data_IF_720601629235
#
_entry.id   IF_720601629235
#
_cell.length_a   1.000
_cell.length_b   1.000
_cell.length_c   1.000
_cell.angle_alpha   90.00
_cell.angle_beta   90.00
_cell.angle_gamma   90.00
#
_symmetry.space_group_name_H-M   'P 1'
#
loop_
_entity.id
_entity.type
_entity.pdbx_description
1 polymer ?
#
# COMPACT_ATOMS: atom_id res chain seq x y z
N UNK A 1 15.89 14.57 7.42
CA UNK A 1 15.60 13.09 7.25
C UNK A 1 14.05 12.12 7.43
N UNK A 2 13.49 11.77 5.97
CA UNK A 2 12.57 11.54 5.75
C UNK A 2 12.22 9.66 6.54
N UNK A 3 11.47 10.63 7.62
CA UNK A 3 10.76 9.93 8.50
C UNK A 3 9.98 8.11 8.01
N UNK A 4 10.21 7.19 7.99
CA UNK A 4 9.01 6.26 7.48
C UNK A 4 8.48 6.20 8.60
N UNK A 5 6.93 5.88 9.08
CA UNK A 5 6.05 5.31 9.90
C UNK A 5 5.28 4.01 10.06
N UNK A 6 5.53 3.70 10.84
CA UNK A 6 4.63 2.25 10.90
C UNK A 6 3.01 2.87 11.29
N UNK A 7 2.05 2.35 10.07
CA UNK A 7 0.58 2.78 10.78
C UNK A 7 0.04 1.70 10.20
N UNK A 8 -1.65 1.41 10.73
CA UNK A 8 -2.18 0.69 9.90
C UNK A 8 -3.06 1.87 9.10
N UNK A 9 -2.73 1.79 7.77
CA UNK A 9 -3.43 2.89 6.78
C UNK A 9 -4.59 2.03 5.90
N UNK A 10 -4.70 1.59 6.16
CA UNK A 10 -6.65 1.11 5.99
C UNK A 10 -7.32 1.07 6.80
N UNK A 11 -7.26 1.83 8.04
CA UNK A 11 -8.17 1.83 9.17
C UNK A 11 -8.36 3.77 8.76
N UNK A 12 -7.64 4.75 7.97
CA UNK A 12 -7.82 5.91 8.37
C UNK A 12 -8.37 6.63 6.53
N UNK A 13 -8.87 7.76 6.51
CA UNK A 13 -8.87 8.39 5.52
C UNK A 13 -7.54 8.83 4.81
N UNK A 14 -6.90 9.05 3.17
CA UNK A 14 -5.62 9.75 3.06
C UNK A 14 -5.85 10.72 4.15
N UNK A 15 -6.38 12.07 3.97
CA UNK A 15 -6.81 13.06 4.23
C UNK A 15 -6.25 13.19 5.67
N UNK A 16 -6.38 12.30 6.39
CA UNK A 16 -6.43 12.28 8.17
C UNK A 16 -5.00 11.41 8.26
N UNK A 17 -3.88 10.96 7.45
CA UNK A 17 -2.68 10.73 7.38
C UNK A 17 -1.72 11.15 6.98
N UNK A 18 -2.02 12.05 6.33
CA UNK A 18 -1.48 13.50 5.23
C UNK A 18 -1.20 14.73 6.65
N UNK A 19 -0.26 14.97 7.16
CA UNK A 19 -0.05 16.27 7.44
C UNK A 19 0.12 17.46 6.73
N UNK A 20 0.14 18.50 7.38
CA UNK A 20 0.11 19.78 6.88
C UNK A 20 1.25 20.39 5.45
N UNK A 21 2.64 19.68 5.60
CA UNK A 21 3.39 20.37 5.28
C UNK A 21 4.91 19.76 4.09
N UNK A 22 4.13 18.29 3.86
CA UNK A 22 4.99 17.79 3.54
C UNK A 22 3.93 17.52 1.84
N UNK A 23 4.94 16.92 0.75
CA UNK A 23 3.90 16.31 -0.21
C UNK A 23 3.75 14.92 -0.81
N UNK A 24 4.69 14.47 -0.15
CA UNK A 24 5.04 12.93 -0.06
C UNK A 24 4.77 11.99 1.14
N UNK A 25 4.65 11.11 1.99
CA UNK A 25 4.29 10.71 3.35
C UNK A 25 4.73 8.83 2.88
N UNK A 26 5.54 8.63 3.56
CA UNK A 26 6.06 7.32 3.60
C UNK A 26 5.42 6.30 4.85
N UNK A 27 4.64 5.14 4.54
CA UNK A 27 4.51 4.17 5.67
C UNK A 27 5.11 2.90 5.19
N UNK A 28 5.10 2.40 6.45
CA UNK A 28 4.61 0.56 6.85
C UNK A 28 3.68 0.66 7.26
N UNK A 29 2.92 -0.42 6.56
CA UNK A 29 1.36 -1.19 7.05
C UNK A 29 1.49 -2.64 6.80
N UNK A 30 0.70 -2.80 8.03
CA UNK A 30 0.15 -4.29 7.97
C UNK A 30 -0.72 -4.77 6.42
N UNK A 31 -0.54 -5.99 5.78
CA UNK A 31 -1.46 -6.40 4.67
C UNK A 31 -2.43 -7.35 5.22
N UNK A 32 -3.40 -6.79 5.45
CA UNK A 32 -5.15 -7.21 5.53
C UNK A 32 -4.89 -8.42 4.67
N UNK A 33 -5.94 -9.51 4.62
CA UNK A 33 -6.03 -10.05 3.58
C UNK A 33 -7.53 -9.74 3.61
N UNK A 34 -8.46 -9.84 2.31
CA UNK A 34 -9.70 -10.06 2.07
C UNK A 34 -10.45 -11.31 2.52
N UNK A 35 -9.77 -12.01 2.17
CA UNK A 35 -10.55 -13.94 2.67
C UNK A 35 -8.98 -14.30 3.58
N UNK A 36 -9.15 -14.95 4.61
CA UNK A 36 -8.03 -15.97 5.39
C UNK A 36 -7.30 -16.56 4.26
N UNK A 37 -7.65 -17.37 3.65
CA UNK A 37 -7.04 -18.10 2.26
C UNK A 37 -6.54 -17.25 1.21
N UNK A 38 -7.09 -16.30 0.84
CA UNK A 38 -6.62 -15.35 -0.30
C UNK A 38 -5.35 -14.41 -0.11
N UNK A 39 -5.08 -14.51 -1.64
CA UNK A 39 -3.86 -13.40 -1.43
C UNK A 39 -4.28 -11.49 -2.26
N UNK A 40 -5.84 -11.91 -2.38
CA UNK A 40 -6.08 -10.52 -2.56
C UNK A 40 -6.13 -9.83 -1.15
N UNK A 41 -5.82 -8.26 -1.48
CA UNK A 41 -5.77 -7.47 -0.22
C UNK A 41 -7.11 -7.04 0.59
N UNK A 42 -7.67 -6.86 1.33
CA UNK A 42 -8.10 -5.55 1.85
C UNK A 42 -7.80 -4.57 1.58
N UNK A 43 -8.88 -3.75 1.30
CA UNK A 43 -8.34 -2.54 0.17
C UNK A 43 -9.58 -1.35 0.71
N UNK A 44 -10.79 -1.99 1.94
CA UNK A 44 -11.40 -0.54 2.35
C UNK A 44 -10.02 0.01 3.02
N UNK A 45 -10.73 1.52 3.66
CA UNK A 45 -9.98 2.14 4.59
C UNK A 45 -11.30 3.36 4.41
N UNK A 46 -10.78 4.19 5.51
CA UNK A 46 -11.87 5.20 6.52
C UNK A 46 -13.11 4.65 5.59
N UNK A 47 -14.07 5.71 5.60
CA UNK A 47 -15.27 5.91 4.41
C UNK A 47 -15.12 6.01 2.97
N UNK A 48 -13.83 5.17 2.60
CA UNK A 48 -13.66 4.55 1.58
C UNK A 48 -12.72 3.61 1.15
N UNK A 49 -12.23 3.26 -0.04
CA UNK A 49 -11.63 2.24 -0.65
C UNK A 49 -10.03 2.70 -2.05
N UNK A 50 -9.29 1.82 -1.78
CA UNK A 50 -8.24 1.90 -2.52
C UNK A 50 -7.94 1.27 -3.90
N UNK A 51 -8.56 1.50 -4.68
CA UNK A 51 -8.61 0.72 -6.26
C UNK A 51 -7.15 0.79 -6.80
N UNK A 52 -6.91 -0.56 -7.30
CA UNK A 52 -5.96 -0.50 -7.93
C UNK A 52 -5.85 -0.01 -9.30
N UNK A 53 -4.27 0.91 -9.82
CA UNK A 53 -4.98 1.58 -11.24
C UNK A 53 -3.37 1.02 -12.32
N UNK A 54 -3.61 0.55 -12.88
CA UNK A 54 -2.60 0.38 -14.21
C UNK A 54 -1.87 -1.28 -13.27
N UNK A 55 -0.98 -1.76 -14.65
CA UNK A 55 -0.27 -2.67 -14.00
C UNK A 55 0.96 -2.72 -12.81
N UNK A 56 1.45 -3.84 -12.53
CA UNK A 56 2.90 -3.60 -11.54
C UNK A 56 4.01 -3.29 -12.20
N UNK A 57 4.62 -2.25 -11.39
CA UNK A 57 6.10 -1.81 -12.15
C UNK A 57 6.88 -2.93 -11.53
N UNK A 58 8.20 -3.21 -12.03
CA UNK A 58 9.15 -3.89 -11.87
C UNK A 58 10.16 -3.16 -11.05
N UNK A 59 10.73 -3.16 -9.68
CA UNK A 59 11.78 -2.80 -9.27
C UNK A 59 13.26 -3.21 -9.29
N UNK A 60 14.06 -3.09 -10.57
CA UNK A 60 15.06 -3.23 -10.63
C UNK A 60 15.99 -2.83 -9.67
N UNK A 61 17.13 -3.73 -9.40
CA UNK A 61 18.61 -3.37 -8.72
C UNK A 61 19.65 -3.92 -8.81
N UNK A 62 20.72 -3.73 -9.45
CA UNK A 62 22.04 -4.28 -10.04
C UNK A 62 21.11 -5.40 -11.23
N UNK A 63 20.45 -5.07 -12.49
CA UNK A 63 20.07 -6.32 -13.34
C UNK A 63 18.90 -7.23 -12.15
N UNK A 64 18.74 -7.02 -11.17
CA UNK A 64 17.59 -8.39 -10.21
C UNK A 64 16.33 -7.42 -9.91
N UNK A 65 15.43 -8.09 -10.11
CA UNK A 65 13.92 -7.85 -9.51
C UNK A 65 14.12 -8.03 -8.48
N UNK A 66 14.05 -6.81 -7.67
CA UNK A 66 14.11 -6.46 -5.86
C UNK A 66 12.77 -6.09 -5.55
N UNK A 67 11.71 -5.60 -6.19
CA UNK A 67 10.18 -5.56 -5.92
C UNK A 67 8.99 -4.93 -6.96
N UNK A 68 8.38 -5.17 -6.34
CA UNK A 68 6.92 -4.46 -7.02
C UNK A 68 6.18 -3.39 -6.70
N UNK A 69 6.42 -2.28 -7.45
CA UNK A 69 5.64 -1.13 -7.28
C UNK A 69 3.78 -1.72 -8.00
N UNK A 70 2.64 -1.03 -7.05
CA UNK A 70 1.41 -1.35 -7.50
C UNK A 70 0.95 0.40 -7.11
N UNK A 71 0.06 0.78 -8.30
CA UNK A 71 -0.45 2.19 -7.84
C UNK A 71 -1.90 1.56 -7.75
N UNK A 72 -2.14 2.89 -6.79
CA UNK A 72 -3.76 3.00 -6.13
C UNK A 72 -4.37 3.98 -5.97
N UNK A 73 -5.24 4.21 -6.50
CA UNK A 73 -6.48 5.93 -6.13
C UNK A 73 -7.58 5.39 -5.40
N UNK A 74 -7.96 6.35 -4.16
CA UNK A 74 -8.58 6.74 -2.88
C UNK A 74 -9.89 6.52 -4.17
N UNK A 75 -10.86 6.24 -3.34
CA UNK A 75 -12.73 6.73 -3.93
C UNK A 75 -13.23 6.64 -2.62
N UNK A 76 -13.74 8.03 -2.22
CA UNK A 76 -14.44 7.91 -1.19
C UNK A 76 -15.89 7.41 -1.29
N UNK A 77 -16.88 6.68 -0.60
CA UNK A 77 -18.05 5.81 -0.09
C UNK A 77 -17.53 4.60 -0.42
N UNK A 78 -19.12 3.49 -1.09
CA UNK A 78 -18.90 2.52 -0.99
C UNK A 78 -18.68 2.01 -2.68
N UNK A 79 -18.13 0.87 -2.68
CA UNK A 79 -18.18 0.57 -4.36
C UNK A 79 -19.45 0.18 -4.37
N UNK A 80 -20.06 0.16 -6.19
CA UNK A 80 -19.66 0.35 -6.84
C UNK A 80 -19.21 2.15 -7.15
N UNK A 81 -20.06 2.52 -6.54
CA UNK A 81 -20.31 4.19 -6.65
C UNK A 81 -19.56 5.24 -5.56
N UNK A 82 -18.77 4.32 -5.65
CA UNK A 82 -17.22 5.54 -4.79
C UNK A 82 -17.19 7.10 -5.91
N UNK A 83 -16.50 8.07 -5.02
CA UNK A 83 -16.34 8.91 -6.02
C UNK A 83 -14.79 9.02 -6.10
N UNK A 84 -14.35 9.26 -7.15
CA UNK A 84 -12.65 9.08 -7.24
C UNK A 84 -12.46 10.22 -7.01
N UNK A 85 -11.30 10.41 -6.02
CA UNK A 85 -10.41 11.50 -5.56
C UNK A 85 -9.00 11.39 -5.99
N UNK A 86 -7.92 12.52 -5.68
CA UNK A 86 -7.03 12.91 -6.55
C UNK A 86 -5.91 11.95 -5.64
N UNK A 87 -6.19 11.01 -4.54
CA UNK A 87 -5.48 10.58 -3.63
C UNK A 87 -4.47 9.04 -4.36
N UNK A 88 -3.13 9.68 -4.57
CA UNK A 88 -2.05 8.33 -4.95
C UNK A 88 -1.46 7.26 -4.04
N UNK A 89 -1.84 6.26 -3.94
CA UNK A 89 -0.64 5.67 -3.40
C UNK A 89 0.29 4.59 -4.11
N UNK A 90 1.41 4.51 -3.62
CA UNK A 90 2.21 3.23 -4.17
C UNK A 90 2.42 2.24 -3.53
N UNK A 91 1.62 1.39 -3.76
CA UNK A 91 2.11 -0.43 -3.14
C UNK A 91 3.27 -0.78 -3.19
N UNK A 92 4.61 -0.74 -2.32
CA UNK A 92 5.98 -1.55 -2.62
C UNK A 92 5.46 -3.11 -2.09
N UNK A 93 6.27 -3.77 -2.69
CA UNK A 93 6.44 -5.51 -2.22
C UNK A 93 7.65 -5.94 -2.40
N UNK A 94 8.25 -6.58 -1.96
CA UNK A 94 9.94 -7.47 -2.17
C UNK A 94 9.61 -8.55 -2.80
N UNK A 95 10.15 -8.74 -3.47
CA UNK A 95 10.21 -10.33 -4.00
C UNK A 95 11.31 -11.33 -3.38
N UNK A 96 10.53 -12.57 -3.38
CA UNK A 96 10.78 -13.35 -2.24
C UNK A 96 12.66 -13.72 -2.80
N UNK A 97 12.86 -13.91 -3.51
CA UNK A 97 14.25 -14.31 -4.09
C UNK A 97 15.59 -13.65 -3.45
N UNK A 98 14.95 -12.66 -3.41
CA UNK A 98 15.88 -11.40 -2.01
C UNK A 98 15.98 -11.98 -0.61
N UNK A 99 14.52 -12.55 -0.35
CA UNK A 99 14.45 -12.77 1.02
C UNK A 99 15.12 -14.13 1.86
N UNK A 100 15.69 -13.96 2.75
CA UNK A 100 16.31 -15.30 3.78
C UNK A 100 15.77 -16.56 3.30
N UNK A 101 15.86 -17.46 3.64
CA UNK A 101 14.74 -18.84 3.81
C UNK A 101 13.72 -19.35 4.37
N UNK A 102 12.29 -19.02 3.97
CA UNK A 102 11.52 -18.50 4.56
C UNK A 102 11.09 -18.98 6.17
N UNK A 103 11.08 -18.46 7.23
CA UNK A 103 9.80 -18.54 8.16
C UNK A 103 8.89 -18.94 8.34
N UNK A 104 8.10 -19.58 9.02
CA UNK A 104 6.63 -19.69 8.85
C UNK A 104 5.94 -18.52 8.50
N UNK A 105 5.01 -18.36 7.59
CA UNK A 105 4.28 -16.79 7.48
C UNK A 105 3.08 -16.76 8.55
N UNK A 106 3.60 -15.80 9.45
CA UNK A 106 2.70 -15.97 10.60
C UNK A 106 2.34 -14.23 9.71
N UNK A 107 0.89 -14.10 10.58
CA UNK A 107 -0.14 -13.08 9.89
C UNK A 107 0.15 -11.77 10.55
N UNK A 108 1.38 -11.00 10.71
CA UNK A 108 1.54 -10.49 11.50
C UNK A 108 2.93 -9.71 10.73
N UNK A 109 3.61 -10.37 9.59
CA UNK A 109 4.89 -10.10 9.62
C UNK A 109 4.69 -9.51 7.52
N UNK A 110 3.65 -9.54 7.00
CA UNK A 110 3.43 -8.90 5.53
C UNK A 110 3.44 -7.25 5.82
N UNK A 111 4.47 -6.95 6.08
CA UNK A 111 4.50 -5.56 6.04
C UNK A 111 4.81 -4.77 4.62
N UNK A 112 4.40 -3.79 4.56
CA UNK A 112 4.55 -2.60 2.95
C UNK A 112 4.94 -1.98 3.05
N UNK A 113 5.96 -1.19 2.46
CA UNK A 113 6.16 0.29 2.39
C UNK A 113 5.10 0.88 1.24
N UNK A 114 4.38 2.06 1.85
CA UNK A 114 3.43 2.52 0.74
C UNK A 114 3.97 4.09 0.71
N UNK A 115 4.10 4.62 -0.56
CA UNK A 115 3.69 5.89 -0.49
C UNK A 115 2.84 6.57 -0.47
N UNK A 116 2.20 7.51 -0.19
CA UNK A 116 1.09 9.06 -0.62
C UNK A 116 1.11 9.67 -1.26
N UNK A 117 0.88 10.13 -2.24
CA UNK A 117 1.63 11.82 -3.00
C UNK A 117 0.25 12.14 -3.24
N UNK A 118 -0.53 13.46 -2.97
CA UNK A 118 -0.97 14.32 -3.62
C UNK A 118 -0.86 15.05 -4.65
N UNK A 119 -1.48 14.78 -5.52
CA UNK A 119 -1.79 15.53 -6.79
C UNK A 119 -2.82 16.77 -6.85
#
# INVERSE_FOLDING_TARGET
MNKIMEVNLYRHDPDTLAGTLEKDWYFFTPRDRKYPNGDRPNRAAGDGYWKATGADKRIMWDGEVIGLRKALVYYTGKPPKGVKTNWIMHEFKVVSSTLPPRAPRTNKADMRVRTHTIR
#
